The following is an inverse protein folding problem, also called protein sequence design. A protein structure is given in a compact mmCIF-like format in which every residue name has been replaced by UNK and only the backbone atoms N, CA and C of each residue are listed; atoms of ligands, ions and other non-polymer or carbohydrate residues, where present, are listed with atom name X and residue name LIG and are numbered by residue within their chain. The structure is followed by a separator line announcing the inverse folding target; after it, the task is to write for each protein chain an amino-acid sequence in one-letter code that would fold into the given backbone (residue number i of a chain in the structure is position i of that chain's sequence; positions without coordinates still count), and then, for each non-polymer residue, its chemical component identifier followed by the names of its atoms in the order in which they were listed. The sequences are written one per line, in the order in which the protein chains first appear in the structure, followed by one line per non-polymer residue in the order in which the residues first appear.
data_IF_654655491614
#
_entry.id   IF_654655491614
#
_cell.length_a   1.000
_cell.length_b   1.000
_cell.length_c   1.000
_cell.angle_alpha   90.00
_cell.angle_beta   90.00
_cell.angle_gamma   90.00
#
_symmetry.space_group_name_H-M   'P 1'
#
loop_
_entity.id
_entity.type
_entity.pdbx_description
1 polymer ?
#
# COMPACT_ATOMS: atom_id res chain seq x y z
N UNK A 1 9.76 -0.57 -12.85
CA UNK A 1 9.37 0.32 -13.56
C UNK A 1 10.13 1.19 -12.68
N UNK A 2 9.95 1.76 -11.50
CA UNK A 2 10.80 2.90 -10.70
C UNK A 2 12.11 2.63 -10.81
N UNK A 3 12.70 1.67 -10.87
CA UNK A 3 14.36 1.77 -10.82
C UNK A 3 14.96 1.71 -11.99
N UNK A 4 14.07 1.44 -13.39
CA UNK A 4 14.96 2.02 -14.32
C UNK A 4 14.47 3.75 -15.33
N UNK A 5 13.69 4.59 -14.11
CA UNK A 5 13.58 6.22 -14.19
C UNK A 5 14.68 6.40 -13.73
N UNK A 6 14.75 6.27 -12.24
CA UNK A 6 16.12 6.91 -11.48
C UNK A 6 17.64 6.43 -12.30
N UNK A 7 17.77 5.66 -13.46
CA UNK A 7 18.92 5.51 -13.85
C UNK A 7 19.07 5.95 -15.31
N UNK A 8 18.22 6.67 -15.39
CA UNK A 8 18.46 7.84 -16.40
C UNK A 8 17.90 9.04 -15.70
N UNK A 9 17.75 9.74 -14.79
CA UNK A 9 18.16 10.43 -14.27
C UNK A 9 19.44 11.29 -13.46
N UNK A 10 19.68 12.40 -14.10
CA UNK A 10 21.18 13.18 -13.82
C UNK A 10 20.97 13.79 -12.75
N UNK A 11 21.34 13.37 -11.21
CA UNK A 11 20.97 14.22 -9.95
C UNK A 11 22.14 15.23 -9.29
N UNK A 12 22.25 16.81 -9.15
CA UNK A 12 23.18 17.38 -8.69
C UNK A 12 21.99 17.85 -7.59
N UNK A 13 23.44 18.07 -6.10
CA UNK A 13 23.30 19.21 -4.99
C UNK A 13 23.77 20.56 -5.49
N UNK A 14 22.75 21.30 -5.91
CA UNK A 14 23.34 22.88 -6.16
C UNK A 14 23.61 23.38 -5.15
N UNK A 15 23.01 23.58 -4.06
CA UNK A 15 23.48 23.58 -2.61
C UNK A 15 22.36 23.14 -1.23
N UNK A 16 22.87 23.45 0.01
CA UNK A 16 22.35 22.75 1.19
C UNK A 16 21.00 22.62 0.94
N UNK A 17 19.81 23.07 0.05
CA UNK A 17 18.51 22.85 0.34
C UNK A 17 18.02 22.69 -0.73
N UNK A 18 18.81 23.07 -2.06
CA UNK A 18 18.53 22.29 -3.60
C UNK A 18 19.13 21.71 -4.09
N UNK A 19 18.29 20.31 -4.49
CA UNK A 19 18.63 19.39 -5.51
C UNK A 19 17.82 19.68 -7.16
N UNK A 20 18.85 19.71 -8.29
CA UNK A 20 18.38 19.53 -9.04
C UNK A 20 18.09 18.02 -10.15
N UNK A 21 17.17 17.60 -10.71
CA UNK A 21 17.13 16.40 -11.38
C UNK A 21 17.19 17.03 -12.96
N UNK A 22 18.16 16.37 -13.75
CA UNK A 22 18.29 17.12 -15.00
C UNK A 22 17.82 15.19 -16.03
N UNK A 23 16.25 15.58 -16.56
CA UNK A 23 15.71 14.40 -17.02
C UNK A 23 16.45 14.11 -18.90
N UNK A 24 16.36 13.36 -19.51
CA UNK A 24 16.54 12.91 -20.64
C UNK A 24 15.53 13.11 -21.60
N UNK A 25 14.12 13.14 -21.19
CA UNK A 25 13.02 13.65 -21.73
C UNK A 25 11.73 14.18 -21.00
N UNK A 26 10.92 15.12 -21.18
CA UNK A 26 9.97 15.46 -20.32
C UNK A 26 9.30 14.01 -20.13
N UNK A 27 8.69 14.30 -18.83
CA UNK A 27 7.49 13.24 -18.15
C UNK A 27 6.71 13.88 -17.36
N UNK A 28 5.81 13.74 -17.25
CA UNK A 28 4.67 13.90 -16.25
C UNK A 28 4.49 12.48 -15.43
N UNK A 29 5.67 11.76 -15.48
CA UNK A 29 5.31 10.58 -14.21
C UNK A 29 6.51 10.95 -13.28
N UNK A 30 7.65 11.81 -13.57
CA UNK A 30 8.17 11.95 -12.40
C UNK A 30 8.09 12.79 -11.26
N UNK A 31 7.05 14.10 -11.46
CA UNK A 31 6.83 14.38 -9.79
C UNK A 31 5.90 13.18 -9.11
N UNK A 32 6.10 12.04 -9.46
CA UNK A 32 4.81 10.69 -8.40
C UNK A 32 6.56 9.98 -7.98
N UNK A 33 7.86 9.59 -8.77
CA UNK A 33 8.69 9.36 -8.67
C UNK A 33 9.47 10.33 -7.70
N UNK A 34 9.19 11.50 -7.22
CA UNK A 34 9.91 12.21 -5.88
C UNK A 34 8.78 12.06 -4.77
N UNK A 35 7.79 11.36 -4.80
CA UNK A 35 7.14 10.84 -3.33
C UNK A 35 7.92 9.46 -2.46
N UNK A 36 8.96 8.55 -3.01
CA UNK A 36 9.92 8.36 -2.51
C UNK A 36 10.46 8.42 -0.95
N UNK A 37 10.47 7.70 -0.07
CA UNK A 37 10.86 8.35 1.11
C UNK A 37 12.56 8.37 1.07
N UNK A 38 12.68 9.66 2.24
CA UNK A 38 14.16 10.15 2.09
C UNK A 38 15.12 9.52 2.90
N UNK A 39 15.89 8.73 2.75
CA UNK A 39 16.69 8.84 4.60
C UNK A 39 17.98 9.50 4.51
N UNK A 40 18.30 9.50 5.73
CA UNK A 40 19.07 9.73 6.30
C UNK A 40 20.30 9.80 5.87
N UNK A 41 21.24 10.62 4.81
CA UNK A 41 22.75 10.25 4.93
C UNK A 41 23.72 10.06 5.68
N UNK A 42 23.50 10.73 6.91
CA UNK A 42 24.54 10.65 8.28
C UNK A 42 24.36 8.83 8.64
N UNK A 43 23.41 8.59 8.18
CA UNK A 43 22.89 6.78 8.91
C UNK A 43 23.19 5.98 8.64
N UNK A 44 23.34 6.06 6.77
CA UNK A 44 23.84 5.32 5.74
C UNK A 44 24.48 5.00 5.02
N UNK A 45 25.78 6.50 5.41
CA UNK A 45 26.64 6.62 4.27
C UNK A 45 27.97 5.68 4.53
N UNK A 46 28.38 5.15 3.83
CA UNK A 46 29.62 3.97 3.85
C UNK A 46 28.89 2.43 3.51
N UNK A 47 27.79 2.27 4.13
CA UNK A 47 26.60 1.19 4.36
C UNK A 47 26.58 0.48 2.56
N UNK A 48 26.55 -0.18 2.88
CA UNK A 48 25.96 -0.93 1.07
C UNK A 48 24.75 -1.23 1.08
N UNK A 49 24.12 -0.57 0.05
CA UNK A 49 22.80 -0.74 -0.40
C UNK A 49 21.72 -2.48 -0.02
N UNK A 50 22.76 -3.19 -0.70
CA UNK A 50 22.02 -4.77 0.33
C UNK A 50 22.06 -4.57 1.70
N UNK A 51 22.69 -4.07 2.18
CA UNK A 51 22.91 -3.96 3.69
C UNK A 51 21.48 -3.37 4.40
N UNK A 52 21.59 -2.12 4.16
CA UNK A 52 20.66 -1.04 4.60
C UNK A 52 19.85 -1.81 4.95
N UNK A 53 18.71 -2.86 4.62
CA UNK A 53 17.68 -3.31 5.06
C UNK A 53 17.88 -3.95 6.52
N UNK A 54 18.51 -4.49 6.34
CA UNK A 54 19.18 -5.36 7.75
C UNK A 54 19.98 -4.45 9.11
N UNK A 55 20.18 -3.12 9.13
CA UNK A 55 20.84 -2.24 9.70
C UNK A 55 19.73 -1.96 10.54
N UNK A 56 20.16 -2.06 11.93
CA UNK A 56 19.09 -1.74 13.23
C UNK A 56 18.48 0.29 13.19
N UNK A 57 19.26 0.75 12.12
CA UNK A 57 18.71 2.29 11.11
C UNK A 57 17.94 2.13 10.45
N UNK A 58 17.00 0.98 9.89
CA UNK A 58 16.02 0.75 9.53
C UNK A 58 15.12 -0.17 10.33
N UNK A 59 15.02 -0.15 11.50
CA UNK A 59 14.21 -1.30 12.35
C UNK A 59 13.82 -0.47 13.81
N UNK A 60 14.41 -0.58 14.81
CA UNK A 60 13.98 0.06 16.07
C UNK A 60 14.60 1.02 16.10
N UNK A 61 16.03 1.72 15.70
CA UNK A 61 17.06 2.65 15.86
C UNK A 61 16.56 3.74 14.10
N UNK A 62 15.35 3.57 13.60
CA UNK A 62 14.57 4.38 12.36
C UNK A 62 14.88 5.75 12.20
N UNK A 63 15.34 6.12 11.69
CA UNK A 63 15.64 7.94 11.17
C UNK A 63 15.04 8.35 10.36
N UNK A 64 13.72 9.15 10.23
CA UNK A 64 13.14 9.71 9.70
C UNK A 64 12.45 11.15 9.90
N UNK A 65 11.80 11.71 8.85
CA UNK A 65 11.64 13.09 9.38
C UNK A 65 9.93 13.00 9.18
N UNK A 66 9.18 11.81 8.99
CA UNK A 66 7.97 12.16 9.56
C UNK A 66 7.04 12.08 10.64
N UNK A 67 5.89 12.64 10.61
CA UNK A 67 5.06 12.85 11.87
C UNK A 67 5.34 12.12 13.15
N UNK A 68 6.01 10.42 12.88
CA UNK A 68 5.97 9.63 14.24
C UNK A 68 7.58 9.13 13.99
N UNK A 69 8.08 8.53 15.16
CA UNK A 69 9.21 7.71 14.96
C UNK A 69 9.42 6.81 16.19
N UNK A 70 9.98 5.58 15.71
CA UNK A 70 9.85 4.44 16.26
C UNK A 70 10.24 4.36 18.12
N UNK A 71 9.91 3.96 18.56
CA UNK A 71 9.77 4.37 20.39
C UNK A 71 10.43 2.82 20.44
N UNK A 72 10.04 1.76 20.78
CA UNK A 72 10.00 0.01 20.49
C UNK A 72 9.58 -0.64 19.32
N UNK A 73 9.96 -2.24 19.02
CA UNK A 73 9.52 -2.61 18.83
C UNK A 73 9.61 -4.26 19.88
N UNK A 74 8.35 -4.59 20.10
CA UNK A 74 8.21 -6.04 21.11
C UNK A 74 9.45 -7.30 20.55
N UNK A 75 10.03 -8.35 21.10
CA UNK A 75 10.91 -8.75 21.11
C UNK A 75 10.36 -10.19 19.88
N UNK A 76 9.10 -10.16 20.02
CA UNK A 76 8.30 -11.18 19.08
C UNK A 76 7.66 -10.43 18.20
N UNK A 77 8.00 -9.10 17.83
CA UNK A 77 7.75 -8.11 16.64
C UNK A 77 6.25 -7.91 16.22
N UNK A 78 5.15 -8.66 17.32
CA UNK A 78 4.26 -8.47 17.37
C UNK A 78 3.20 -6.99 17.64
N UNK A 79 4.12 -6.12 18.14
CA UNK A 79 4.18 -4.68 18.64
C UNK A 79 5.29 -3.73 18.53
N UNK A 80 4.46 -2.63 17.37
CA UNK A 80 5.30 -1.56 17.39
C UNK A 80 4.92 -0.33 18.24
N UNK A 81 5.42 0.84 18.08
CA UNK A 81 4.71 1.53 19.10
C UNK A 81 6.13 2.72 18.50
N UNK A 82 4.97 3.74 17.87
CA UNK A 82 5.91 4.94 17.59
C UNK A 82 5.43 6.24 18.01
N UNK A 83 6.04 7.12 18.29
CA UNK A 83 6.07 8.30 19.67
C UNK A 83 6.05 9.41 18.42
N UNK A 84 5.53 10.54 18.51
CA UNK A 84 5.44 11.41 17.97
C UNK A 84 6.87 12.53 17.77
N UNK A 85 7.35 12.62 16.58
CA UNK A 85 8.33 13.12 16.08
C UNK A 85 8.32 14.78 16.66
N UNK A 86 9.17 15.52 17.25
CA UNK A 86 8.73 16.64 17.95
C UNK A 86 9.12 17.72 16.88
N UNK A 87 9.40 17.11 15.67
CA UNK A 87 10.15 18.11 14.49
C UNK A 87 8.68 18.23 13.65
N UNK A 88 7.98 17.44 13.74
CA UNK A 88 7.36 16.99 12.32
C UNK A 88 6.39 18.64 12.52
N UNK A 89 5.68 18.85 11.21
CA UNK A 89 4.88 20.16 10.62
C UNK A 89 4.33 19.42 9.75
N UNK A 90 2.75 19.28 10.27
CA UNK A 90 2.22 19.48 11.19
C UNK A 90 2.44 18.36 12.40
N UNK A 91 2.35 19.31 13.86
CA UNK A 91 2.58 18.73 14.73
C UNK A 91 1.21 17.67 14.80
N UNK A 92 1.68 15.79 14.61
CA UNK A 92 0.63 15.19 14.87
C UNK A 92 -0.37 15.62 16.24
N UNK A 93 -1.49 14.66 16.20
CA UNK A 93 -2.49 15.04 17.60
C UNK A 93 -2.09 13.74 18.37
N UNK A 94 -2.05 12.98 17.60
CA UNK A 94 -1.70 11.57 18.58
C UNK A 94 -0.38 11.64 19.41
N UNK A 95 -0.19 11.37 20.98
CA UNK A 95 1.63 11.32 21.63
C UNK A 95 1.97 9.82 20.83
N UNK A 96 1.27 8.73 21.04
CA UNK A 96 1.49 7.65 20.16
C UNK A 96 0.82 6.87 19.50
N UNK A 97 1.44 5.90 18.64
CA UNK A 97 0.41 5.02 17.49
C UNK A 97 1.32 3.64 17.81
N UNK A 98 0.50 2.70 18.49
CA UNK A 98 0.75 1.61 18.41
C UNK A 98 0.35 0.52 17.45
N UNK A 99 1.19 -0.31 16.59
CA UNK A 99 0.46 -1.46 15.52
C UNK A 99 0.59 -2.41 16.55
N UNK A 100 -0.32 -3.40 16.67
CA UNK A 100 -0.69 -4.74 16.79
C UNK A 100 -0.59 -5.80 15.71
N UNK A 101 0.03 -6.77 15.93
CA UNK A 101 -0.61 -7.98 14.97
C UNK A 101 -1.39 -8.82 15.80
N UNK A 102 -2.80 -9.32 15.07
CA UNK A 102 -3.16 -10.21 15.73
C UNK A 102 -3.42 -11.86 14.54
N UNK A 103 -3.10 -13.21 15.62
CA UNK A 103 -3.11 -14.11 14.26
C UNK A 103 -3.90 -13.96 13.09
N UNK A 104 -5.55 -13.51 14.00
CA UNK A 104 -6.29 -13.76 12.74
C UNK A 104 -7.19 -12.34 12.50
N UNK A 105 -8.10 -12.22 12.24
CA UNK A 105 -9.42 -11.48 11.91
C UNK A 105 -10.31 -11.30 12.42
N UNK A 106 -10.58 -12.20 13.45
CA UNK A 106 -11.61 -12.51 14.02
C UNK A 106 -10.87 -11.97 15.59
N UNK A 107 -9.52 -12.33 15.93
CA UNK A 107 -8.47 -11.52 17.14
C UNK A 107 -9.01 -10.26 16.94
N UNK A 108 -8.62 -9.87 16.48
CA UNK A 108 -8.25 -8.46 15.91
C UNK A 108 -9.57 -7.42 16.04
N UNK A 109 -10.77 -8.39 15.68
CA UNK A 109 -11.74 -7.32 15.74
C UNK A 109 -12.66 -7.46 17.45
N UNK A 110 -12.44 -8.91 18.07
CA UNK A 110 -12.89 -8.93 19.50
C UNK A 110 -12.15 -7.97 20.48
N UNK A 111 -10.18 -8.02 20.22
CA UNK A 111 -9.94 -6.67 20.05
C UNK A 111 -10.11 -5.53 20.42
N UNK A 112 -10.94 -4.82 19.56
CA UNK A 112 -11.47 -3.79 18.62
C UNK A 112 -13.23 -3.99 20.15
N UNK A 113 -13.73 -5.06 19.98
CA UNK A 113 -14.72 -4.86 20.97
C UNK A 113 -14.79 -4.94 22.55
N UNK A 114 -13.34 -5.31 22.76
CA UNK A 114 -12.91 -5.47 24.08
C UNK A 114 -12.20 -3.74 24.61
N UNK A 115 -12.23 -3.25 23.82
CA UNK A 115 -11.65 -1.59 23.61
C UNK A 115 -10.21 -2.06 23.91
N UNK A 116 -9.36 -2.62 23.43
CA UNK A 116 -8.39 -2.79 23.43
C UNK A 116 -7.23 -2.51 22.20
N UNK A 117 -7.98 -2.26 21.02
CA UNK A 117 -7.64 -1.42 19.97
C UNK A 117 -8.73 -0.11 19.19
N UNK A 118 -8.21 0.64 19.11
CA UNK A 118 -9.22 1.87 18.72
C UNK A 118 -9.66 1.62 17.23
N UNK A 119 -8.99 0.81 16.39
CA UNK A 119 -9.31 0.74 14.88
C UNK A 119 -8.84 -0.54 14.36
N UNK A 120 -9.59 -1.26 13.84
CA UNK A 120 -8.98 -2.28 12.63
C UNK A 120 -9.78 -2.43 10.91
N UNK A 121 -8.48 -2.78 10.13
CA UNK A 121 -9.14 -2.58 8.79
C UNK A 121 -9.52 -3.95 8.56
N UNK A 122 -9.49 -4.01 6.86
CA UNK A 122 -9.62 -5.43 6.46
C UNK A 122 -10.49 -5.97 6.68
N UNK A 123 -11.70 -5.56 7.32
CA UNK A 123 -12.98 -6.28 7.94
C UNK A 123 -13.95 -7.27 6.68
N UNK A 124 -13.59 -8.49 6.95
CA UNK A 124 -14.15 -8.97 6.05
C UNK A 124 -16.37 -8.93 6.35
N UNK A 125 -16.86 -9.20 5.23
CA UNK A 125 -18.27 -9.23 5.49
C UNK A 125 -18.69 -9.20 6.99
N UNK A 126 -18.51 -11.05 6.78
CA UNK A 126 -19.09 -11.31 8.42
C UNK A 126 -19.24 -10.59 9.68
N UNK A 127 -17.92 -9.93 9.42
CA UNK A 127 -17.33 -9.12 11.15
C UNK A 127 -18.10 -8.09 10.93
N UNK A 128 -17.97 -7.38 9.65
CA UNK A 128 -19.10 -5.87 9.53
C UNK A 128 -20.24 -5.92 9.99
N UNK A 129 -21.05 -6.93 9.75
CA UNK A 129 -22.39 -7.30 10.53
C UNK A 129 -22.67 -7.12 11.89
N UNK A 130 -21.67 -7.74 12.38
CA UNK A 130 -21.62 -8.17 14.55
C UNK A 130 -21.21 -6.41 14.16
N UNK A 131 -20.19 -5.82 14.04
CA UNK A 131 -19.78 -4.31 14.51
C UNK A 131 -20.48 -3.26 14.44
N UNK A 132 -21.60 -3.54 13.06
CA UNK A 132 -22.53 -2.52 12.75
C UNK A 132 -23.83 -2.06 13.43
N UNK A 133 -24.08 -3.76 14.56
CA UNK A 133 -24.85 -3.18 15.93
C UNK A 133 -24.61 -2.88 16.70
N UNK A 134 -22.98 -2.39 17.24
CA UNK A 134 -22.35 -1.96 18.50
C UNK A 134 -22.55 -0.28 17.78
N UNK A 135 -23.27 0.20 19.28
CA UNK A 135 -23.11 2.12 19.29
C UNK A 135 -21.44 2.26 19.49
N UNK A 136 -20.74 1.82 19.92
CA UNK A 136 -19.26 2.43 20.08
C UNK A 136 -18.66 2.20 18.96
N UNK A 137 -18.97 1.97 17.88
CA UNK A 137 -17.81 1.62 16.93
C UNK A 137 -18.68 2.10 15.35
N UNK A 138 -17.56 2.86 14.50
CA UNK A 138 -17.57 3.95 13.78
C UNK A 138 -17.42 2.48 12.49
N UNK A 139 -18.31 1.95 12.03
CA UNK A 139 -18.33 0.94 10.48
C UNK A 139 -17.73 2.05 8.92
N UNK A 140 -16.27 2.47 8.99
CA UNK A 140 -16.04 2.78 7.58
C UNK A 140 -16.10 2.01 6.36
N UNK A 141 -17.11 2.31 5.28
CA UNK A 141 -16.57 2.09 3.91
C UNK A 141 -15.80 2.89 3.22
N UNK A 142 -15.09 2.34 2.73
CA UNK A 142 -13.94 3.28 2.18
C UNK A 142 -13.58 2.55 0.63
N UNK A 143 -14.14 3.26 -0.56
CA UNK A 143 -13.26 3.13 -1.71
C UNK A 143 -11.76 2.93 -1.91
N UNK A 144 -11.15 1.86 -2.50
CA UNK A 144 -9.61 1.93 -2.12
C UNK A 144 -10.01 1.49 -3.79
N UNK A 145 -7.92 1.72 -4.47
CA UNK A 145 -7.39 1.71 -5.52
C UNK A 145 -7.36 0.02 -5.76
N UNK A 146 -7.82 -0.55 -5.17
CA UNK A 146 -7.59 -2.25 -4.79
C UNK A 146 -8.12 -3.42 -6.43
N UNK A 147 -7.42 -3.60 -7.52
CA UNK A 147 -7.92 -4.44 -8.13
C UNK A 147 -7.05 -5.59 -8.40
N UNK A 148 -8.33 -6.40 -8.49
CA UNK A 148 -8.15 -8.29 -8.69
C UNK A 148 -8.07 -8.64 -9.76
N UNK A 149 -7.20 -8.92 -10.53
CA UNK A 149 -7.29 -9.83 -11.94
C UNK A 149 -6.23 -10.76 -12.14
N UNK A 150 -7.27 -11.98 -13.33
CA UNK A 150 -6.52 -13.47 -13.92
C UNK A 150 -5.82 -12.93 -14.92
N UNK A 151 -4.18 -12.99 -14.81
CA UNK A 151 -3.32 -13.24 -15.84
C UNK A 151 -3.10 -14.08 -16.69
N UNK A 152 -3.43 -14.16 -17.60
CA UNK A 152 -2.95 -15.35 -19.24
C UNK A 152 -1.58 -15.51 -19.01
N UNK A 153 -0.91 -16.37 -18.58
CA UNK A 153 0.28 -16.70 -18.75
C UNK A 153 0.98 -17.05 -20.42
N UNK A 154 1.99 -16.12 -21.04
CA UNK A 154 2.38 -15.85 -22.01
C UNK A 154 3.42 -16.63 -22.57
N UNK A 155 4.16 -17.32 -21.10
CA UNK A 155 5.82 -17.79 -21.21
C UNK A 155 5.51 -18.69 -22.16
N UNK A 156 6.91 -19.22 -23.08
CA UNK A 156 7.12 -19.87 -24.44
C UNK A 156 6.41 -21.44 -23.25
N UNK A 157 6.38 -21.75 -22.23
CA UNK A 157 6.06 -23.09 -21.62
C UNK A 157 4.41 -23.23 -22.02
N UNK A 158 3.47 -22.39 -20.96
CA UNK A 158 2.17 -22.14 -21.26
C UNK A 158 1.64 -21.24 -22.18
N UNK A 159 2.27 -20.34 -23.22
CA UNK A 159 1.88 -19.89 -24.01
C UNK A 159 0.88 -20.09 -25.18
N UNK A 160 1.15 -21.71 -25.80
CA UNK A 160 0.31 -22.49 -26.35
C UNK A 160 -1.35 -22.52 -25.96
N UNK A 161 -1.75 -22.31 -24.71
CA UNK A 161 -3.38 -22.71 -24.20
C UNK A 161 -3.66 -21.29 -24.41
N UNK A 162 -2.84 -20.25 -24.55
CA UNK A 162 -3.57 -18.88 -24.81
C UNK A 162 -3.20 -17.71 -25.39
N UNK A 163 -2.03 -18.07 -26.15
CA UNK A 163 -1.53 -17.64 -27.63
C UNK A 163 -3.00 -17.10 -28.43
N UNK A 164 -3.68 -18.17 -28.84
CA UNK A 164 -4.84 -17.60 -29.45
C UNK A 164 -6.06 -16.76 -28.86
N UNK A 165 -5.67 -15.51 -29.64
CA UNK A 165 -6.98 -14.46 -28.64
C UNK A 165 -8.50 -14.70 -27.90
N UNK A 166 -8.91 -15.71 -29.24
CA UNK A 166 -10.23 -16.28 -29.37
C UNK A 166 -10.23 -17.46 -27.82
N UNK A 167 -9.52 -17.76 -27.81
CA UNK A 167 -9.47 -18.85 -25.85
C UNK A 167 -9.51 -17.55 -24.93
N UNK A 168 -8.68 -16.29 -24.84
CA UNK A 168 -8.79 -15.64 -23.73
C UNK A 168 -10.44 -14.83 -23.90
N UNK A 169 -10.49 -14.60 -24.91
CA UNK A 169 -11.78 -13.74 -25.49
C UNK A 169 -13.29 -14.56 -24.84
N UNK A 170 -12.73 -15.99 -25.07
CA UNK A 170 -13.82 -16.94 -24.19
C UNK A 170 -14.07 -17.15 -23.02
N UNK A 171 -12.46 -17.49 -22.12
CA UNK A 171 -12.62 -17.23 -21.10
C UNK A 171 -12.31 -15.97 -20.28
N UNK A 172 -12.49 -15.20 -20.91
CA UNK A 172 -12.90 -13.49 -20.39
C UNK A 172 -14.38 -13.23 -20.59
N UNK A 173 -15.15 -13.80 -21.40
CA UNK A 173 -16.69 -13.91 -21.56
C UNK A 173 -17.52 -14.88 -20.54
N UNK A 174 -16.53 -16.43 -20.30
CA UNK A 174 -17.48 -17.08 -19.45
C UNK A 174 -17.19 -16.66 -17.69
N UNK A 175 -16.56 -15.83 -17.75
CA UNK A 175 -16.58 -15.70 -16.16
C UNK A 175 -17.87 -14.62 -15.80
N UNK A 176 -18.81 -15.19 -14.83
CA UNK A 176 -19.41 -13.61 -14.46
C UNK A 176 -19.26 -13.32 -13.29
N UNK A 177 -18.41 -11.99 -13.48
CA UNK A 177 -18.06 -10.82 -12.18
C UNK A 177 -19.35 -10.47 -11.42
N UNK A 178 -20.11 -10.43 -12.22
CA UNK A 178 -21.23 -9.79 -11.56
C UNK A 178 -21.16 -10.80 -9.87
N UNK A 179 -21.73 -12.35 -10.61
CA UNK A 179 -22.08 -13.52 -9.78
C UNK A 179 -20.59 -13.48 -8.74
N UNK A 180 -19.66 -13.06 -9.00
CA UNK A 180 -18.63 -13.30 -7.79
C UNK A 180 -18.62 -12.19 -6.86
N UNK A 181 -19.05 -10.61 -7.55
CA UNK A 181 -19.17 -9.51 -6.56
C UNK A 181 -20.39 -9.84 -6.15
N UNK A 182 -21.03 -10.57 -6.16
CA UNK A 182 -22.67 -10.78 -5.71
C UNK A 182 -22.44 -11.55 -4.46
N UNK A 183 -21.86 -12.83 -4.67
CA UNK A 183 -21.76 -14.17 -4.01
C UNK A 183 -20.68 -13.94 -3.08
N UNK A 184 -19.76 -13.72 -3.61
CA UNK A 184 -18.03 -13.94 -3.20
C UNK A 184 -17.31 -12.22 -2.12
N UNK A 185 -17.99 -11.37 -2.33
CA UNK A 185 -17.54 -10.38 -2.13
C UNK A 185 -18.56 -9.86 -1.55
N UNK A 186 -19.81 -9.77 -1.78
CA UNK A 186 -20.84 -9.55 -0.54
C UNK A 186 -21.69 -8.13 -1.51
N UNK A 187 -21.55 -7.64 -2.25
CA UNK A 187 -21.19 -6.57 -3.39
C UNK A 187 -20.71 -4.99 -2.97
N UNK A 188 -19.73 -5.39 -2.17
CA UNK A 188 -18.46 -4.56 -1.79
C UNK A 188 -17.50 -4.04 -2.82
N UNK A 189 -17.84 -4.62 -4.31
CA UNK A 189 -16.60 -4.28 -5.01
C UNK A 189 -17.39 -4.19 -6.37
N UNK A 190 -16.95 -3.19 -7.31
CA UNK A 190 -17.67 -3.07 -8.62
C UNK A 190 -17.16 -3.78 -10.36
N UNK A 191 -17.70 -4.62 -10.40
CA UNK A 191 -17.33 -5.30 -11.64
C UNK A 191 -16.42 -4.40 -12.53
N UNK A 192 -15.09 -5.42 -12.38
CA UNK A 192 -13.97 -4.27 -13.06
C UNK A 192 -14.08 -4.50 -14.92
N UNK A 193 -14.29 -3.73 -15.48
CA UNK A 193 -14.26 -3.55 -16.96
C UNK A 193 -12.71 -3.41 -17.63
N UNK A 194 -12.00 -2.77 -16.63
CA UNK A 194 -10.95 -2.75 -17.21
C UNK A 194 -9.40 -2.28 -16.05
N UNK A 195 -8.18 -2.19 -16.21
CA UNK A 195 -7.44 -1.66 -15.04
C UNK A 195 -7.43 -0.68 -14.20
N UNK A 196 -8.59 0.68 -15.04
CA UNK A 196 -8.04 1.95 -13.94
C UNK A 196 -9.83 1.88 -13.52
N UNK A 197 -10.40 1.85 -12.22
CA UNK A 197 -11.22 1.90 -11.85
C UNK A 197 -12.33 3.37 -11.84
N UNK A 198 -13.44 3.39 -11.74
CA UNK A 198 -14.40 4.01 -12.59
C UNK A 198 -14.26 5.07 -11.72
N UNK A 199 -13.15 5.65 -10.39
CA UNK A 199 -13.12 6.83 -9.66
C UNK A 199 -12.06 7.28 -10.11
N UNK A 200 -11.37 6.70 -10.91
CA UNK A 200 -10.03 7.76 -11.75
C UNK A 200 -10.03 8.68 -12.62
N UNK A 201 -9.49 9.62 -12.51
CA UNK A 201 -9.80 10.77 -13.69
C UNK A 201 -8.88 10.00 -15.40
N UNK A 202 -8.57 9.13 -15.20
CA UNK A 202 -7.95 8.19 -16.49
C UNK A 202 -9.39 7.38 -16.78
N UNK A 203 -10.17 6.93 -16.41
CA UNK A 203 -10.82 5.81 -16.45
C UNK A 203 -11.96 6.35 -17.45
N UNK A 204 -12.33 5.41 -18.72
CA UNK A 204 -12.96 4.73 -19.98
C UNK A 204 -13.53 4.06 -19.69
N UNK A 205 -15.23 4.45 -19.84
CA UNK A 205 -16.07 3.41 -20.27
C UNK A 205 -16.32 2.75 -21.41
N UNK A 206 -15.49 2.85 -22.50
CA UNK A 206 -15.51 2.18 -23.89
C UNK A 206 -14.51 1.33 -24.12
N UNK A 207 -13.48 0.69 -22.87
CA UNK A 207 -13.01 -0.42 -23.44
C UNK A 207 -13.20 -1.55 -23.34
#
# INVERSE_FOLDING_TARGET
PTQQLWKDVVIAKVNQQQVKFTLKAPSAAFPLALREGIVAKHAFQGVAIADMARSPRSGARAVGTGPFKVASISSDRHTVTLERNPYASPRPYLDHFVFRSYPTPADALDAVSRSEADTFGDLQSQGAAAMAKRPDVDLMQISTFNFVAVFFNLTPDLSVFFEPPAVRQALTQAVDRKHIVDTVLEGRADPATGPIPPTDWAYSKQS
#
